data_IF_289697132870
#
_entry.id   IF_289697132870
#
_cell.length_a   1.000
_cell.length_b   1.000
_cell.length_c   1.000
_cell.angle_alpha   90.00
_cell.angle_beta   90.00
_cell.angle_gamma   90.00
#
_symmetry.space_group_name_H-M   'P 1'
#
loop_
_entity.id
_entity.type
_entity.pdbx_description
1 polymer ?
#
# COMPACT_ATOMS: atom_id res chain seq x y z
N UNK A 1 10.09 -6.70 28.06
CA UNK A 1 8.75 -5.98 28.87
C UNK A 1 7.86 -7.03 28.15
N UNK A 2 7.10 -7.22 27.29
CA UNK A 2 5.85 -7.82 26.80
C UNK A 2 6.44 -9.53 27.05
N UNK A 3 7.18 -9.99 26.19
CA UNK A 3 7.69 -11.37 26.45
C UNK A 3 7.30 -12.23 27.65
N UNK A 4 8.36 -11.41 28.84
CA UNK A 4 7.63 -11.41 30.29
C UNK A 4 6.55 -11.71 30.94
N UNK A 5 6.22 -10.68 30.56
CA UNK A 5 4.47 -10.09 31.09
C UNK A 5 3.33 -11.51 30.30
N UNK A 6 3.92 -11.67 28.83
CA UNK A 6 2.58 -12.71 28.60
C UNK A 6 3.00 -14.02 29.28
N UNK A 7 4.17 -14.34 29.72
CA UNK A 7 4.66 -15.82 30.71
C UNK A 7 3.65 -15.51 31.50
N UNK A 8 4.07 -14.60 32.07
CA UNK A 8 3.07 -14.46 33.78
C UNK A 8 1.36 -14.12 33.13
N UNK A 9 0.92 -14.57 32.22
CA UNK A 9 -0.60 -13.99 32.26
C UNK A 9 -1.02 -12.86 31.76
N UNK A 10 -0.55 -12.02 31.28
CA UNK A 10 -0.47 -10.46 30.89
C UNK A 10 -0.50 -10.21 29.43
N UNK A 11 -1.85 -10.37 28.86
CA UNK A 11 -1.67 -10.10 27.83
C UNK A 11 -0.66 -8.34 26.77
N UNK A 12 0.18 -8.97 25.78
CA UNK A 12 0.84 -7.76 25.56
C UNK A 12 -0.23 -6.29 25.29
N UNK A 13 -0.78 -6.78 24.57
CA UNK A 13 -1.95 -6.23 23.48
C UNK A 13 -2.82 -5.18 25.10
N UNK A 14 -3.28 -6.11 26.08
CA UNK A 14 -3.66 -5.56 27.54
C UNK A 14 -2.75 -4.04 28.07
N UNK A 15 -1.24 -4.69 28.31
CA UNK A 15 -0.33 -3.53 28.24
C UNK A 15 -0.68 -2.44 28.06
N UNK A 16 -0.28 -2.57 26.64
CA UNK A 16 0.05 -1.41 25.48
C UNK A 16 -1.80 -0.18 25.38
N UNK A 17 -2.74 -1.26 25.63
CA UNK A 17 -4.13 -0.03 26.12
C UNK A 17 -3.75 0.16 27.43
N UNK A 18 -3.40 -0.32 28.28
CA UNK A 18 -2.97 0.48 29.53
C UNK A 18 -2.39 1.80 29.30
N UNK A 19 -0.94 1.42 28.84
CA UNK A 19 0.00 2.89 28.29
C UNK A 19 -0.54 3.86 27.66
N UNK A 20 -1.82 3.52 26.69
CA UNK A 20 -2.30 4.47 26.10
C UNK A 20 -3.39 5.41 27.07
N UNK A 21 -4.26 3.76 27.91
CA UNK A 21 -4.75 4.71 28.85
C UNK A 21 -4.19 6.25 29.80
N UNK A 22 -3.06 5.52 29.83
CA UNK A 22 -2.05 6.08 30.96
C UNK A 22 -1.76 7.47 30.54
N UNK A 23 -0.90 7.60 28.95
CA UNK A 23 -0.76 8.72 28.36
C UNK A 23 -1.87 9.97 28.35
N UNK A 24 -3.52 8.81 27.41
CA UNK A 24 -4.52 9.92 27.62
C UNK A 24 -4.78 10.52 29.08
N UNK A 25 -4.85 9.99 30.21
CA UNK A 25 -5.06 10.62 31.99
C UNK A 25 -3.80 11.73 31.66
N UNK A 26 -2.18 11.38 31.13
CA UNK A 26 -1.47 12.60 31.81
C UNK A 26 -1.86 13.80 30.82
N UNK A 27 -2.29 14.07 29.40
CA UNK A 27 -2.52 14.93 28.82
C UNK A 27 -3.52 15.19 29.27
N UNK A 28 -4.67 14.52 29.79
CA UNK A 28 -6.09 15.24 30.25
C UNK A 28 -5.68 16.32 31.50
N UNK A 29 -5.26 15.83 32.35
CA UNK A 29 -4.07 16.46 33.79
C UNK A 29 -3.60 17.55 33.60
N UNK A 30 -3.08 18.03 32.10
CA UNK A 30 -2.31 19.28 31.58
C UNK A 30 -3.13 20.27 31.39
N UNK A 31 -2.89 21.59 31.73
CA UNK A 31 -3.43 22.52 32.06
C UNK A 31 -3.66 23.00 30.80
N UNK A 32 -3.24 23.19 29.81
CA UNK A 32 -2.47 23.75 28.62
C UNK A 32 -3.44 22.99 27.21
N UNK A 33 -4.19 21.45 27.72
CA UNK A 33 -4.60 20.62 27.00
C UNK A 33 -6.26 20.49 27.14
N UNK A 34 -6.76 20.80 26.21
CA UNK A 34 -8.81 20.35 26.53
C UNK A 34 -8.75 19.24 26.86
N UNK A 35 -9.16 18.30 27.83
CA UNK A 35 -9.37 17.02 27.88
C UNK A 35 -10.29 16.44 26.92
N UNK A 36 -11.43 17.20 26.46
CA UNK A 36 -12.46 16.96 25.59
C UNK A 36 -12.44 17.01 24.06
N UNK A 37 -10.59 16.81 23.87
CA UNK A 37 -10.62 17.07 22.40
C UNK A 37 -9.18 16.15 21.94
N UNK A 38 -8.46 15.61 23.14
CA UNK A 38 -7.67 14.56 23.03
C UNK A 38 -8.44 13.48 21.86
N UNK A 39 -7.74 13.21 20.98
CA UNK A 39 -7.85 12.21 19.83
C UNK A 39 -6.87 10.95 19.36
N UNK A 40 -6.75 10.08 19.40
CA UNK A 40 -6.07 8.97 19.25
C UNK A 40 -6.07 8.73 17.65
N UNK A 41 -4.51 8.15 17.28
CA UNK A 41 -4.61 7.57 15.94
C UNK A 41 -3.17 6.49 16.44
N UNK A 42 -3.65 5.34 15.14
CA UNK A 42 -2.35 4.40 15.18
C UNK A 42 -2.98 3.91 13.99
N UNK A 43 -2.03 2.89 13.39
CA UNK A 43 -1.45 1.97 11.72
C UNK A 43 -1.00 0.62 12.68
N UNK A 44 -2.03 -0.01 12.04
CA UNK A 44 -2.29 -1.90 12.01
C UNK A 44 -1.92 -2.13 13.44
N UNK A 45 -0.96 -2.62 14.12
CA UNK A 45 -1.35 -2.60 15.75
C UNK A 45 -1.31 -1.59 16.74
N UNK A 46 -0.67 -0.83 16.29
CA UNK A 46 -1.40 0.59 16.89
C UNK A 46 -2.46 1.08 16.69
N UNK A 47 -3.04 0.56 15.74
CA UNK A 47 -4.52 0.93 15.30
C UNK A 47 -5.40 -0.06 16.17
N UNK A 48 -5.16 -1.37 16.69
CA UNK A 48 -5.85 -1.86 17.20
C UNK A 48 -5.84 -1.12 18.88
N UNK A 49 -5.18 -0.84 18.97
CA UNK A 49 -4.38 -0.47 20.55
C UNK A 49 -5.28 1.00 20.83
N UNK A 50 -5.09 1.89 19.75
CA UNK A 50 -6.52 3.19 20.03
C UNK A 50 -7.66 3.08 19.86
N UNK A 51 -8.17 1.34 19.41
CA UNK A 51 -9.41 1.42 19.39
C UNK A 51 -10.13 1.24 20.34
N UNK A 52 -9.41 0.27 21.16
CA UNK A 52 -9.37 -0.52 22.78
C UNK A 52 -9.44 0.38 23.22
N UNK A 53 -8.74 1.54 23.59
CA UNK A 53 -8.66 2.37 24.69
C UNK A 53 -9.51 3.52 24.03
N UNK A 54 -10.18 3.70 22.90
CA UNK A 54 -11.64 4.54 22.40
C UNK A 54 -12.32 3.91 22.92
N UNK A 55 -12.57 2.90 22.76
CA UNK A 55 -14.15 2.16 23.36
C UNK A 55 -13.74 1.60 25.00
N UNK A 56 -12.57 1.70 25.61
CA UNK A 56 -12.62 2.00 26.78
C UNK A 56 -12.66 3.27 28.00
N UNK A 57 -12.56 4.22 27.22
CA UNK A 57 -12.41 5.54 27.71
C UNK A 57 -13.03 6.64 26.94
N UNK A 58 -14.35 6.84 27.13
CA UNK A 58 -15.53 7.90 26.79
C UNK A 58 -15.06 8.84 26.51
N UNK A 59 -13.95 9.87 27.29
CA UNK A 59 -13.28 10.90 27.07
C UNK A 59 -12.65 10.78 25.65
N UNK A 60 -12.43 9.78 25.08
CA UNK A 60 -11.36 9.68 24.10
C UNK A 60 -12.40 10.37 22.85
N UNK A 61 -12.02 11.83 22.20
CA UNK A 61 -12.80 12.02 21.36
C UNK A 61 -12.91 12.09 19.67
N UNK A 62 -12.42 10.92 19.45
CA UNK A 62 -12.75 10.43 18.10
C UNK A 62 -10.99 9.28 17.81
N UNK A 63 -11.10 8.30 16.78
CA UNK A 63 -9.72 7.97 16.51
C UNK A 63 -9.31 7.49 15.06
N UNK A 64 -8.49 7.64 14.76
CA UNK A 64 -8.33 7.42 13.43
C UNK A 64 -7.21 5.73 13.23
N UNK A 65 -7.91 5.29 12.52
CA UNK A 65 -7.17 3.57 12.61
C UNK A 65 -7.09 3.36 11.12
N UNK A 66 -5.21 3.44 11.00
CA UNK A 66 -4.90 3.05 10.03
C UNK A 66 -4.77 1.51 9.56
N UNK A 67 -4.62 0.63 8.82
CA UNK A 67 -4.68 -0.46 8.70
C UNK A 67 -6.00 -1.70 9.90
N UNK A 68 -6.48 -1.94 9.50
CA UNK A 68 -7.82 -2.70 10.98
C UNK A 68 -8.10 -3.64 10.26
N UNK A 69 -8.00 -4.78 11.29
CA UNK A 69 -8.37 -5.88 11.33
C UNK A 69 -8.83 -6.59 12.08
N UNK A 70 -9.37 -8.01 11.96
CA UNK A 70 -10.45 -8.88 13.42
C UNK A 70 -9.22 -9.99 13.41
N UNK A 71 -9.68 -10.32 14.45
CA UNK A 71 -8.59 -10.94 15.27
C UNK A 71 -9.20 -12.58 14.43
N UNK A 72 -10.58 -13.07 14.00
CA UNK A 72 -10.81 -14.15 13.28
C UNK A 72 -10.03 -14.15 11.89
N UNK A 73 -9.85 -12.99 11.03
CA UNK A 73 -9.24 -12.88 9.85
C UNK A 73 -7.82 -13.21 10.26
N UNK A 74 -7.01 -12.35 10.80
CA UNK A 74 -5.73 -12.47 11.18
C UNK A 74 -5.67 -13.84 11.57
N UNK A 75 -6.13 -14.52 12.59
CA UNK A 75 -6.19 -15.81 12.78
C UNK A 75 -6.29 -16.78 11.27
N UNK A 76 -6.76 -16.98 10.55
CA UNK A 76 -7.19 -17.82 9.27
C UNK A 76 -5.71 -17.39 8.32
N UNK A 77 -5.79 -15.43 8.35
CA UNK A 77 -4.97 -15.50 6.68
C UNK A 77 -3.56 -14.97 7.26
N UNK A 78 -3.34 -14.60 8.28
CA UNK A 78 -2.00 -13.82 9.14
C UNK A 78 -0.90 -15.02 9.78
N UNK A 79 -1.83 -15.54 11.38
CA UNK A 79 -1.21 -16.32 11.98
C UNK A 79 -0.58 -17.49 11.47
N UNK A 80 -1.29 -18.22 10.42
CA UNK A 80 -1.05 -19.82 10.06
C UNK A 80 0.64 -19.35 8.89
N UNK A 81 0.72 -17.99 8.44
CA UNK A 81 2.09 -17.61 7.26
C UNK A 81 2.92 -16.92 8.24
N UNK A 82 2.82 -16.67 9.84
CA UNK A 82 3.96 -16.35 10.74
C UNK A 82 5.20 -17.28 11.13
N UNK A 83 6.12 -17.42 10.09
CA UNK A 83 7.39 -18.05 10.87
C UNK A 83 8.15 -18.07 12.03
N UNK A 84 8.02 -16.80 12.65
CA UNK A 84 8.65 -16.14 13.95
C UNK A 84 7.46 -15.50 14.50
N UNK A 85 7.13 -15.62 15.60
CA UNK A 85 6.34 -14.71 16.46
C UNK A 85 7.22 -14.24 17.21
N UNK A 86 8.00 -13.17 16.97
CA UNK A 86 9.00 -11.99 17.68
C UNK A 86 8.15 -10.53 18.50
N UNK A 87 6.85 -10.26 17.10
CA UNK A 87 6.34 -9.05 17.33
C UNK A 87 4.58 -9.10 18.59
N UNK A 88 4.37 -8.42 18.72
CA UNK A 88 3.41 -7.99 19.41
C UNK A 88 2.35 -7.98 18.76
N UNK A 89 1.39 -9.14 19.04
CA UNK A 89 0.01 -9.53 18.18
C UNK A 89 -1.21 -8.74 18.29
N UNK A 90 -2.01 -8.69 17.46
CA UNK A 90 -3.23 -8.02 17.51
C UNK A 90 -4.09 -9.02 18.81
N UNK A 91 -4.23 -9.86 19.47
CA UNK A 91 -4.69 -10.94 20.44
C UNK A 91 -4.40 -10.95 21.66
N UNK A 92 -5.92 -10.48 21.49
CA UNK A 92 -6.40 -10.87 23.58
C UNK A 92 -6.93 -12.27 24.02
N UNK A 93 -6.38 -12.96 25.01
CA UNK A 93 -6.97 -14.54 24.88
C UNK A 93 -8.60 -14.56 25.41
N UNK A 94 -9.07 -15.68 24.44
CA UNK A 94 -10.48 -15.59 25.14
C UNK A 94 -11.26 -14.38 24.36
N UNK A 95 -10.92 -13.71 23.99
CA UNK A 95 -11.81 -12.11 23.04
C UNK A 95 -13.09 -12.41 22.31
N UNK A 96 -12.30 -13.75 21.36
CA UNK A 96 -13.73 -14.32 20.68
C UNK A 96 -14.91 -15.16 21.10
N UNK A 97 -14.61 -15.41 22.55
CA UNK A 97 -15.47 -15.63 23.08
C UNK A 97 -16.72 -14.42 23.46
N UNK A 98 -16.46 -13.30 23.43
CA UNK A 98 -17.26 -12.12 23.69
C UNK A 98 -16.97 -11.20 22.99
N UNK A 99 -16.72 -11.03 21.58
CA UNK A 99 -16.57 -10.07 20.53
C UNK A 99 -14.95 -10.69 19.68
N UNK A 100 -15.20 -9.77 18.65
CA UNK A 100 -13.94 -9.49 17.82
C UNK A 100 -13.92 -8.11 17.70
N UNK A 101 -12.34 -7.53 16.86
CA UNK A 101 -12.35 -6.50 16.73
C UNK A 101 -13.59 -5.49 15.89
N UNK A 102 -13.69 -6.04 14.75
CA UNK A 102 -14.70 -4.82 14.36
C UNK A 102 -15.88 -4.37 15.15
N UNK A 103 -16.20 -5.15 16.16
CA UNK A 103 -17.04 -4.32 17.60
C UNK A 103 -17.13 -3.57 17.75
N UNK A 104 -15.12 -3.78 18.43
CA UNK A 104 -14.65 -2.53 19.14
C UNK A 104 -14.09 -1.46 18.09
N UNK A 105 -14.01 -1.75 17.18
CA UNK A 105 -14.22 -0.52 16.39
C UNK A 105 -15.87 0.28 16.20
N UNK A 106 -16.34 -0.70 15.95
CA UNK A 106 -18.00 0.21 15.46
C UNK A 106 -17.90 0.81 17.13
N UNK A 107 -17.58 0.56 18.38
CA UNK A 107 -18.11 1.07 19.54
C UNK A 107 -17.68 2.38 19.75
N UNK A 108 -16.77 2.97 19.19
CA UNK A 108 -16.35 3.90 19.21
C UNK A 108 -17.38 5.18 18.56
N UNK A 109 -18.83 4.57 18.22
CA UNK A 109 -20.03 5.14 17.65
C UNK A 109 -20.50 5.81 18.64
N UNK A 110 -21.16 7.58 18.96
CA UNK A 110 -21.42 8.07 17.84
C UNK A 110 -20.16 9.35 17.47
N UNK A 111 -18.48 8.72 18.13
CA UNK A 111 -17.56 10.09 17.92
C UNK A 111 -17.01 9.58 16.34
N UNK A 112 -16.19 10.68 15.83
CA UNK A 112 -16.11 11.03 14.94
C UNK A 112 -14.41 9.14 15.06
N UNK A 113 -14.54 8.18 13.67
CA UNK A 113 -13.59 7.62 13.48
C UNK A 113 -13.55 7.59 11.66
N UNK A 114 -12.27 7.51 11.88
CA UNK A 114 -11.62 7.26 10.41
C UNK A 114 -10.40 5.82 10.14
N UNK A 115 -11.46 5.21 9.09
CA UNK A 115 -10.88 4.11 9.07
C UNK A 115 -10.11 4.04 7.62
N UNK A 116 -8.95 3.30 7.81
CA UNK A 116 -7.91 3.52 6.77
C UNK A 116 -7.51 2.23 5.92
N UNK A 117 -7.74 1.79 4.84
CA UNK A 117 -7.35 0.25 3.94
C UNK A 117 -5.91 0.38 3.36
N UNK A 118 -4.81 0.36 3.78
CA UNK A 118 -3.58 -0.30 3.06
C UNK A 118 -3.41 -1.38 2.21
N UNK A 119 -2.73 -1.50 0.88
CA UNK A 119 -2.78 -2.50 0.25
C UNK A 119 -1.58 -3.42 0.76
N UNK A 120 -0.19 -3.17 1.23
CA UNK A 120 0.35 -3.73 1.74
C UNK A 120 -0.31 -4.28 3.29
N UNK A 121 -0.99 -3.86 3.83
CA UNK A 121 -1.70 -3.99 4.92
C UNK A 121 -2.28 -5.36 5.44
N UNK A 122 -2.81 -5.26 6.51
CA UNK A 122 -3.86 -6.32 6.81
C UNK A 122 -4.54 -7.36 5.84
N UNK A 123 -4.63 -8.47 5.71
CA UNK A 123 -5.54 -8.71 4.33
C UNK A 123 -6.96 -7.26 4.25
N UNK A 124 -7.43 -7.75 2.91
CA UNK A 124 -8.34 -7.03 2.64
C UNK A 124 -9.14 -7.68 2.99
N UNK A 125 -10.13 -9.14 3.13
CA UNK A 125 -11.52 -9.71 3.96
C UNK A 125 -11.48 -9.43 5.60
N UNK A 126 -10.14 -8.96 6.17
CA UNK A 126 -10.34 -7.90 7.56
C UNK A 126 -11.01 -6.74 7.46
N UNK A 127 -10.28 -6.10 6.66
CA UNK A 127 -10.91 -4.87 6.60
C UNK A 127 -11.94 -4.60 6.04
N UNK A 128 -12.75 -5.32 5.74
CA UNK A 128 -14.00 -5.84 4.65
C UNK A 128 -15.07 -5.60 5.83
N UNK A 129 -14.71 -6.75 6.33
CA UNK A 129 -15.47 -6.73 7.47
C UNK A 129 -15.65 -5.95 8.33
N UNK A 130 -14.34 -4.96 9.35
CA UNK A 130 -14.36 -3.74 10.55
C UNK A 130 -15.31 -2.78 9.25
N UNK A 131 -15.15 -2.57 8.15
CA UNK A 131 -15.58 -1.31 7.35
C UNK A 131 -17.35 -1.76 7.25
N UNK A 132 -17.80 -2.69 7.08
CA UNK A 132 -19.68 -3.20 7.09
C UNK A 132 -20.07 -3.50 8.19
N UNK A 133 -19.52 -4.04 9.36
CA UNK A 133 -19.36 -3.41 10.62
C UNK A 133 -19.65 -2.06 11.62
N UNK A 134 -18.59 -1.70 11.10
CA UNK A 134 -18.49 -0.18 11.83
C UNK A 134 -19.68 0.44 10.86
N UNK A 135 -19.81 0.42 9.37
CA UNK A 135 -20.55 1.42 8.85
C UNK A 135 -22.09 1.23 8.86
N UNK A 136 -22.43 -0.02 9.40
CA UNK A 136 -23.80 -0.95 9.98
C UNK A 136 -24.21 0.08 11.46
N UNK A 137 -23.30 0.04 12.13
CA UNK A 137 -23.80 1.01 13.94
C UNK A 137 -23.41 2.08 13.62
N UNK A 138 -23.00 2.91 13.05
CA UNK A 138 -22.86 4.60 12.71
C UNK A 138 -24.06 5.13 11.80
N UNK A 139 -24.81 3.83 11.41
CA UNK A 139 -25.98 3.98 10.81
C UNK A 139 -27.15 4.02 11.51
N UNK A 140 -27.05 3.13 12.63
CA UNK A 140 -27.93 2.60 13.65
C UNK A 140 -28.18 4.07 14.99
N UNK A 141 -26.74 4.69 14.99
CA UNK A 141 -26.85 5.47 15.49
C UNK A 141 -26.86 6.84 15.39
N UNK A 142 -26.95 6.85 13.81
CA UNK A 142 -27.74 8.07 13.13
C UNK A 142 -26.48 9.33 13.00
N UNK A 143 -24.99 8.27 13.36
CA UNK A 143 -23.68 9.13 13.03
C UNK A 143 -22.98 8.75 11.88
N UNK A 144 -23.78 8.50 10.90
CA UNK A 144 -23.27 8.40 9.31
C UNK A 144 -21.74 9.24 9.36
N UNK A 145 -22.04 10.45 9.23
CA UNK A 145 -21.60 11.74 9.08
C UNK A 145 -20.12 11.65 9.70
N UNK A 146 -20.05 10.88 10.65
CA UNK A 146 -18.77 11.08 11.84
C UNK A 146 -18.21 10.13 11.39
N UNK A 147 -18.49 8.99 10.43
CA UNK A 147 -17.57 7.85 10.21
C UNK A 147 -17.04 8.28 8.52
N UNK A 148 -15.84 8.14 8.69
CA UNK A 148 -15.09 7.98 7.49
C UNK A 148 -14.06 6.97 6.95
N UNK A 149 -14.39 6.08 5.90
CA UNK A 149 -13.67 5.02 5.54
C UNK A 149 -13.23 5.00 4.34
N UNK A 150 -11.80 4.88 4.02
CA UNK A 150 -11.40 4.90 2.71
C UNK A 150 -9.94 3.85 2.59
N UNK A 151 -9.43 4.61 1.79
CA UNK A 151 -7.61 4.16 1.23
C UNK A 151 -6.99 5.42 1.17
N UNK A 152 -6.12 5.38 1.23
CA UNK A 152 -4.88 6.69 1.44
C UNK A 152 -4.84 7.23 0.01
N UNK A 153 -5.48 7.28 -0.81
CA UNK A 153 -5.89 7.63 -2.43
C UNK A 153 -7.33 8.62 -2.15
N UNK A 154 -7.99 7.71 -1.17
CA UNK A 154 -9.38 8.37 -0.99
C UNK A 154 -9.21 9.55 0.18
N UNK A 155 -8.46 9.71 0.65
CA UNK A 155 -8.26 10.50 1.58
C UNK A 155 -7.64 11.80 1.52
N UNK A 156 -7.77 12.60 0.42
CA UNK A 156 -7.52 13.57 -0.07
C UNK A 156 -7.54 15.52 0.73
N UNK A 157 -6.77 16.46 0.31
CA UNK A 157 -6.74 17.66 0.87
C UNK A 157 -8.45 18.16 1.01
N UNK A 158 -9.37 17.62 -0.21
CA UNK A 158 -10.40 17.95 -0.54
C UNK A 158 -11.55 17.26 0.77
N UNK A 159 -11.05 16.25 0.56
CA UNK A 159 -12.00 15.35 1.80
C UNK A 159 -11.68 15.85 3.12
N UNK A 160 -10.54 16.00 3.72
CA UNK A 160 -10.27 16.88 4.55
C UNK A 160 -11.26 18.55 4.91
N UNK A 161 -10.96 18.69 3.94
CA UNK A 161 -11.66 20.38 3.75
C UNK A 161 -13.36 20.23 3.97
N UNK A 162 -14.05 19.15 3.47
CA UNK A 162 -15.44 18.91 3.51
C UNK A 162 -15.83 18.50 4.73
N UNK A 163 -14.69 17.75 5.67
CA UNK A 163 -14.88 16.96 7.25
C UNK A 163 -15.47 18.35 7.98
N UNK A 164 -16.21 17.28 8.56
CA UNK A 164 -16.64 18.24 9.96
C UNK A 164 -15.81 18.97 10.34
N UNK A 165 -15.76 19.69 10.92
CA UNK A 165 -14.79 21.32 11.31
C UNK A 165 -14.45 20.50 13.25
N UNK A 166 -13.35 20.72 13.50
CA UNK A 166 -13.00 19.70 15.17
C UNK A 166 -12.44 18.86 15.05
N UNK A 167 -12.39 17.50 15.93
CA UNK A 167 -11.83 16.40 15.78
C UNK A 167 -12.02 15.59 14.68
N UNK A 168 -12.99 15.27 14.09
CA UNK A 168 -12.93 14.57 12.63
C UNK A 168 -12.40 14.82 11.44
N UNK A 169 -11.90 16.08 11.19
CA UNK A 169 -10.84 17.11 10.71
C UNK A 169 -9.58 16.63 10.80
N UNK A 170 -9.42 17.18 12.09
CA UNK A 170 -8.16 16.64 12.78
C UNK A 170 -7.62 15.26 12.57
N UNK A 171 -8.72 14.40 12.87
CA UNK A 171 -8.15 12.57 12.79
C UNK A 171 -8.13 12.32 10.93
N UNK A 172 -8.88 12.71 10.13
CA UNK A 172 -7.92 12.94 8.80
C UNK A 172 -6.78 13.30 8.12
N UNK A 173 -6.24 14.85 9.19
CA UNK A 173 -5.10 14.82 8.94
C UNK A 173 -4.03 14.24 9.74
N UNK A 174 -4.13 13.86 10.66
CA UNK A 174 -3.60 12.64 11.47
C UNK A 174 -3.27 11.46 10.82
N UNK A 175 -4.65 10.51 10.04
CA UNK A 175 -4.32 9.41 9.34
C UNK A 175 -3.46 9.91 8.50
N UNK A 176 -3.56 10.74 7.29
CA UNK A 176 -2.56 11.28 6.34
C UNK A 176 -1.40 11.65 7.04
N UNK A 177 -0.85 12.06 8.33
CA UNK A 177 0.06 11.79 8.70
C UNK A 177 1.13 10.79 8.94
N UNK A 178 0.33 9.65 9.32
CA UNK A 178 0.08 8.30 9.69
C UNK A 178 0.45 7.25 8.52
N UNK A 179 0.12 7.66 7.52
CA UNK A 179 -0.30 6.94 6.02
C UNK A 179 1.12 7.20 5.29
N UNK A 180 2.04 5.85 4.37
CA UNK A 180 2.86 6.35 3.86
C UNK A 180 2.36 7.06 2.70
N UNK A 181 3.36 8.12 2.09
CA UNK A 181 3.25 9.20 1.04
C UNK A 181 2.51 8.13 0.05
N UNK A 182 1.91 8.69 -0.58
CA UNK A 182 0.81 7.59 -1.72
C UNK A 182 1.69 7.97 -3.06
N UNK A 183 1.51 7.64 -3.94
CA UNK A 183 2.21 7.56 -5.19
C UNK A 183 1.84 9.31 -5.81
N UNK A 184 2.39 9.59 -6.03
CA UNK A 184 2.75 10.67 -6.71
C UNK A 184 1.66 10.99 -8.44
N UNK A 185 0.78 11.86 -8.24
CA UNK A 185 0.21 11.77 -9.84
C UNK A 185 1.09 12.06 -11.07
N UNK A 186 1.08 11.00 -11.57
CA UNK A 186 1.92 10.74 -13.05
C UNK A 186 3.55 10.06 -12.80
N UNK A 187 3.76 9.89 -11.66
CA UNK A 187 4.92 9.26 -11.31
C UNK A 187 4.39 7.54 -10.89
N UNK A 188 5.34 6.62 -11.58
CA UNK A 188 5.39 5.35 -11.15
C UNK A 188 6.84 4.66 -10.72
N UNK A 189 6.86 4.42 -9.47
CA UNK A 189 8.41 3.89 -8.76
C UNK A 189 8.64 5.42 -8.12
N UNK A 190 9.73 5.75 -7.59
CA UNK A 190 9.98 7.20 -7.11
C UNK A 190 11.37 7.23 -7.01
N UNK A 191 11.81 8.73 -7.64
CA UNK A 191 12.61 9.30 -8.41
C UNK A 191 14.17 8.33 -7.40
N UNK A 192 14.09 8.59 -6.24
CA UNK A 192 15.29 7.81 -4.97
C UNK A 192 15.58 6.40 -5.59
N UNK A 193 14.65 5.43 -6.19
CA UNK A 193 15.14 4.59 -6.47
C UNK A 193 16.28 4.02 -7.74
N UNK A 194 16.31 5.50 -8.43
CA UNK A 194 17.13 5.58 -9.63
C UNK A 194 18.38 5.41 -9.20
N UNK A 195 19.46 4.28 -8.63
CA UNK A 195 20.53 4.11 -8.05
C UNK A 195 21.24 3.03 -8.52
N UNK A 196 22.56 2.78 -8.49
CA UNK A 196 23.19 1.66 -8.42
C UNK A 196 22.61 0.16 -8.01
N UNK A 197 22.97 -0.87 -8.46
CA UNK A 197 23.00 -2.20 -7.68
C UNK A 197 23.52 -3.08 -8.71
N UNK A 198 23.99 -4.20 -7.37
CA UNK A 198 24.78 -5.37 -8.07
C UNK A 198 23.68 -6.62 -9.16
N UNK A 199 22.77 -6.31 -8.88
CA UNK A 199 22.16 -7.79 -9.38
C UNK A 199 21.16 -7.33 -10.04
N UNK A 200 21.40 -8.23 -11.43
CA UNK A 200 19.97 -7.88 -12.77
C UNK A 200 19.36 -9.77 -12.70
N UNK A 201 18.30 -9.67 -13.38
CA UNK A 201 18.07 -10.77 -13.39
C UNK A 201 19.04 -12.12 -14.46
N UNK A 202 18.57 -13.02 -14.16
CA UNK A 202 19.62 -14.05 -15.20
C UNK A 202 18.43 -14.89 -16.37
N UNK A 203 17.17 -14.87 -16.00
CA UNK A 203 15.98 -14.90 -16.66
C UNK A 203 15.95 -14.43 -18.04
N UNK A 204 15.44 -14.99 -18.77
CA UNK A 204 15.68 -14.84 -19.94
C UNK A 204 13.99 -14.49 -20.61
N UNK A 205 13.87 -13.12 -21.45
CA UNK A 205 12.84 -13.09 -21.92
C UNK A 205 11.43 -12.37 -21.01
N UNK A 206 11.45 -11.88 -19.71
CA UNK A 206 10.44 -11.37 -18.81
C UNK A 206 9.58 -10.60 -19.50
N UNK A 207 8.44 -10.62 -18.72
CA UNK A 207 7.57 -9.72 -18.66
C UNK A 207 7.21 -9.16 -17.47
N UNK A 208 7.72 -7.86 -17.33
CA UNK A 208 7.59 -7.49 -15.85
C UNK A 208 6.19 -6.33 -15.53
N UNK A 209 5.94 -6.16 -14.35
CA UNK A 209 5.33 -5.19 -13.82
C UNK A 209 5.53 -4.65 -12.81
N UNK A 210 5.90 -2.87 -12.06
CA UNK A 210 5.98 -2.48 -11.23
C UNK A 210 4.25 -2.53 -10.35
N UNK A 211 3.66 -3.73 -9.68
CA UNK A 211 2.89 -4.01 -9.19
C UNK A 211 2.38 -3.19 -7.81
N UNK A 212 2.90 -3.06 -6.92
CA UNK A 212 3.74 -2.49 -5.78
C UNK A 212 4.43 -1.42 -5.27
N UNK A 213 4.41 -0.51 -4.42
CA UNK A 213 5.89 -0.20 -3.95
C UNK A 213 5.17 0.89 -2.25
N UNK A 214 5.68 0.76 -1.50
CA UNK A 214 5.37 1.52 -0.39
C UNK A 214 3.80 0.97 0.36
N UNK A 215 2.95 0.26 0.15
CA UNK A 215 1.77 0.18 0.45
C UNK A 215 0.82 0.19 -0.68
N UNK A 216 1.16 0.38 -1.77
CA UNK A 216 0.33 1.16 -3.21
C UNK A 216 0.57 0.55 -4.11
N UNK A 217 -0.52 0.01 -4.41
CA UNK A 217 -0.63 -0.81 -6.56
C UNK A 217 0.30 1.04 -6.93
N UNK A 218 1.10 0.46 -8.08
CA UNK A 218 1.97 1.34 -8.86
C UNK A 218 1.18 1.56 -10.29
N UNK A 219 -0.44 1.58 -10.56
CA UNK A 219 -0.66 2.12 -11.17
C UNK A 219 -0.68 3.32 -11.61
N UNK A 220 -0.51 4.29 -12.92
CA UNK A 220 -0.69 5.93 -13.10
C UNK A 220 -2.09 6.16 -12.39
N UNK A 221 -2.06 7.36 -11.79
CA UNK A 221 -2.83 7.98 -11.22
C UNK A 221 -3.02 9.52 -11.74
N UNK A 222 -4.52 9.87 -11.87
CA UNK A 222 -4.61 11.22 -12.95
C UNK A 222 -5.33 11.16 -14.55
N UNK A 223 -6.17 11.50 -14.54
CA UNK A 223 -7.24 11.23 -16.18
C UNK A 223 -6.41 12.33 -16.81
N UNK A 224 -5.76 11.74 -18.17
CA UNK A 224 -5.71 12.77 -19.49
C UNK A 224 -4.28 12.45 -18.86
N UNK A 225 -3.43 12.05 -18.30
CA UNK A 225 -2.08 11.98 -18.40
C UNK A 225 -1.20 11.06 -19.74
N UNK A 226 -0.06 11.90 -20.20
CA UNK A 226 0.54 11.16 -21.29
C UNK A 226 1.58 10.65 -20.85
N UNK A 227 2.15 9.50 -21.07
CA UNK A 227 3.92 8.62 -20.19
C UNK A 227 4.85 9.66 -21.18
N UNK A 228 5.24 10.32 -20.69
CA UNK A 228 6.77 11.27 -21.22
C UNK A 228 7.92 10.41 -21.59
N UNK A 229 8.28 9.91 -20.31
CA UNK A 229 9.41 9.29 -20.15
C UNK A 229 9.56 8.63 -19.25
N UNK A 230 10.58 7.33 -19.08
CA UNK A 230 10.98 6.40 -18.18
C UNK A 230 12.23 6.37 -18.22
N UNK A 231 13.18 5.78 -17.00
CA UNK A 231 14.51 6.10 -17.22
C UNK A 231 14.83 4.60 -15.60
N UNK A 232 15.70 3.84 -16.56
CA UNK A 232 16.66 2.85 -15.94
C UNK A 232 17.69 3.18 -15.26
N UNK A 233 18.18 2.15 -14.50
CA UNK A 233 19.81 2.25 -13.84
C UNK A 233 20.12 0.96 -14.74
N UNK A 234 21.59 1.05 -15.17
CA UNK A 234 21.94 -0.22 -15.19
C UNK A 234 23.90 0.31 -15.65
N UNK A 235 24.84 0.00 -14.43
CA UNK A 235 26.38 0.08 -14.10
C UNK A 235 26.94 -1.35 -14.21
N UNK A 236 26.41 -2.59 -14.50
CA UNK A 236 26.98 -3.43 -14.10
C UNK A 236 27.92 -4.27 -15.45
N UNK A 237 28.18 -2.86 -15.65
CA UNK A 237 29.77 -3.35 -16.74
C UNK A 237 29.33 -3.91 -18.14
N UNK A 238 30.27 -3.21 -18.79
CA UNK A 238 29.87 -3.87 -20.89
C UNK A 238 29.38 -4.53 -21.14
N UNK A 239 29.63 -6.08 -20.04
CA UNK A 239 28.88 -7.50 -20.54
C UNK A 239 27.64 -7.33 -21.05
N UNK A 240 27.17 -6.16 -20.07
CA UNK A 240 25.63 -6.14 -20.17
C UNK A 240 25.43 -4.87 -21.45
N UNK A 241 25.72 -4.44 -21.76
CA UNK A 241 25.69 -3.37 -22.91
C UNK A 241 24.85 -3.67 -24.21
N UNK A 242 24.10 -3.27 -24.85
CA UNK A 242 23.52 -4.06 -26.17
C UNK A 242 22.03 -4.96 -25.65
N UNK A 243 21.72 -5.38 -24.73
CA UNK A 243 21.02 -6.18 -23.85
C UNK A 243 19.79 -5.09 -24.43
N UNK A 244 18.41 -5.84 -25.27
CA UNK A 244 17.08 -5.10 -24.74
C UNK A 244 16.02 -4.73 -23.75
N UNK A 245 15.50 -3.58 -24.02
CA UNK A 245 14.72 -3.54 -22.74
C UNK A 245 13.02 -2.43 -23.96
N UNK A 246 12.26 -3.62 -23.46
CA UNK A 246 10.76 -2.41 -24.56
C UNK A 246 10.21 -2.34 -22.88
N UNK A 247 9.80 -0.74 -22.86
CA UNK A 247 9.05 -0.29 -21.77
C UNK A 247 7.24 -0.51 -22.86
N UNK A 248 6.58 -1.46 -21.73
CA UNK A 248 5.19 -1.70 -22.26
C UNK A 248 4.05 -0.73 -21.00
N UNK A 249 3.02 -0.67 -21.10
CA UNK A 249 1.99 -0.44 -20.56
C UNK A 249 0.76 -1.12 -20.38
N UNK A 250 0.48 -1.65 -19.55
CA UNK A 250 -0.92 -2.44 -19.12
C UNK A 250 -2.06 -2.43 -18.58
N UNK A 251 -3.38 -2.65 -18.68
CA UNK A 251 -4.32 -2.09 -17.86
C UNK A 251 -4.70 -2.95 -17.25
N UNK A 252 -4.91 -2.88 -16.12
CA UNK A 252 -5.88 -3.67 -15.03
C UNK A 252 -6.90 -3.71 -15.14
N UNK A 253 -7.69 -5.14 -15.03
CA UNK A 253 -9.32 -5.15 -14.92
C UNK A 253 -9.42 -6.68 -14.17
N UNK A 254 -9.71 -6.77 -13.11
CA UNK A 254 -9.47 -7.84 -11.79
C UNK A 254 -8.32 -8.23 -11.65
N UNK A 255 -7.77 -9.52 -11.68
CA UNK A 255 -6.54 -9.82 -11.59
C UNK A 255 -5.84 -9.86 -13.05
N UNK A 256 -6.48 -9.34 -13.93
CA UNK A 256 -5.92 -9.64 -15.47
C UNK A 256 -5.24 -8.68 -15.65
N UNK A 257 -3.66 -8.46 -16.33
CA UNK A 257 -3.79 -7.41 -17.25
C UNK A 257 -4.03 -7.42 -18.64
N UNK A 258 -4.39 -6.71 -19.55
CA UNK A 258 -4.54 -6.42 -21.00
C UNK A 258 -2.93 -5.44 -21.89
N UNK A 259 -2.02 -6.21 -22.40
CA UNK A 259 -1.48 -5.35 -22.47
C UNK A 259 -1.95 -4.14 -24.26
N UNK A 260 -1.67 -2.63 -23.62
CA UNK A 260 -2.40 -1.61 -24.41
C UNK A 260 -1.55 -0.71 -25.07
N UNK A 261 -0.55 -0.50 -24.84
CA UNK A 261 0.64 -0.10 -25.21
C UNK A 261 1.69 -0.15 -25.30
N UNK A 262 2.87 -0.60 -26.18
CA UNK A 262 4.36 -0.74 -26.30
C UNK A 262 5.02 0.07 -26.90
N UNK A 263 6.07 0.81 -26.40
CA UNK A 263 6.81 2.00 -26.61
C UNK A 263 8.27 1.41 -27.11
N UNK A 264 8.76 2.45 -27.40
CA UNK A 264 10.37 2.23 -28.54
C UNK A 264 11.69 1.05 -27.42
N UNK A 265 11.75 0.40 -28.06
CA UNK A 265 12.42 -0.89 -27.58
C UNK A 265 14.11 0.05 -27.66
N UNK A 266 15.04 0.01 -25.98
CA UNK A 266 16.61 0.42 -25.99
C UNK A 266 17.31 -0.37 -25.60
N UNK A 267 18.70 0.06 -26.54
CA UNK A 267 19.36 -0.75 -26.20
C UNK A 267 20.56 -0.11 -25.06
N UNK A 268 20.43 -1.25 -23.99
CA UNK A 268 21.48 -1.11 -22.85
C UNK A 268 22.69 -0.34 -23.23
N UNK A 269 23.26 0.55 -22.57
CA UNK A 269 24.51 1.53 -22.54
C UNK A 269 25.50 0.43 -21.77
N UNK A 270 24.54 0.09 -20.21
CA UNK A 270 25.61 -0.59 -19.15
C UNK A 270 26.53 0.80 -18.30
N UNK A 271 26.23 2.00 -19.11
CA UNK A 271 27.08 3.30 -18.16
C UNK A 271 26.08 3.73 -17.24
N UNK A 272 25.34 3.10 -16.38
CA UNK A 272 24.41 4.19 -14.97
C UNK A 272 23.20 4.25 -16.10
N UNK A 273 22.33 5.73 -15.28
CA UNK A 273 20.91 6.12 -15.55
C UNK A 273 20.99 6.03 -17.22
N UNK A 274 20.10 5.96 -17.41
CA UNK A 274 19.46 5.96 -19.28
C UNK A 274 18.29 6.51 -18.73
N UNK A 275 17.68 7.21 -19.27
CA UNK A 275 16.57 8.13 -19.56
C UNK A 275 16.09 8.42 -21.03
N UNK A 276 14.85 8.04 -21.61
CA UNK A 276 14.39 7.65 -22.43
C UNK A 276 13.18 8.44 -22.67
N UNK A 277 12.95 8.57 -23.83
CA UNK A 277 10.88 9.15 -24.22
C UNK A 277 10.63 7.96 -24.19
N UNK A 278 8.99 7.34 -24.31
CA UNK A 278 8.07 6.04 -24.01
C UNK A 278 8.13 5.99 -25.72
N UNK A 279 7.88 6.78 -26.55
CA UNK A 279 7.72 6.83 -27.93
C UNK A 279 6.62 5.70 -28.52
N UNK A 280 5.55 5.76 -28.48
CA UNK A 280 4.53 4.46 -28.45
C UNK A 280 4.98 3.77 -29.89
N UNK A 281 4.88 2.73 -30.26
CA UNK A 281 5.33 2.05 -31.33
C UNK A 281 4.11 1.14 -31.68
N UNK A 282 3.04 0.39 -31.07
CA UNK A 282 1.99 0.41 -31.13
C UNK A 282 1.26 0.64 -29.66
N UNK A 283 -0.19 1.01 -29.82
CA UNK A 283 -1.25 1.80 -28.56
C UNK A 283 -0.95 3.19 -28.55
N UNK A 284 -1.05 3.85 -27.50
CA UNK A 284 -0.85 5.21 -26.87
C UNK A 284 -0.40 5.15 -25.76
N UNK A 285 0.46 6.36 -25.99
CA UNK A 285 1.07 6.77 -24.47
C UNK A 285 -0.01 7.83 -23.46
N UNK A 286 -1.07 7.49 -23.72
CA UNK A 286 -2.48 8.04 -22.97
C UNK A 286 -2.35 6.70 -21.78
N UNK A 287 -2.26 7.41 -20.48
CA UNK A 287 -1.76 6.46 -19.63
C UNK A 287 -3.42 7.13 -18.32
N UNK A 288 -3.85 6.34 -17.39
CA UNK A 288 -4.79 6.74 -16.47
C UNK A 288 -5.21 5.76 -15.46
N UNK A 289 -6.32 6.17 -14.47
CA UNK A 289 -6.17 4.96 -13.72
C UNK A 289 -6.73 3.26 -14.00
N UNK A 290 -5.74 2.50 -13.17
CA UNK A 290 -5.70 1.27 -13.50
C UNK A 290 -4.58 0.83 -14.38
N UNK A 291 -4.01 1.62 -15.05
CA UNK A 291 -3.07 1.35 -16.08
C UNK A 291 -1.80 1.31 -15.31
N UNK A 292 -0.58 0.35 -15.55
CA UNK A 292 0.43 -0.15 -15.40
C UNK A 292 1.69 0.00 -16.06
N UNK A 293 2.73 0.40 -15.53
CA UNK A 293 4.16 0.52 -16.54
C UNK A 293 4.83 -0.64 -16.12
N UNK A 294 5.13 -1.24 -16.98
CA UNK A 294 6.02 -2.84 -17.16
C UNK A 294 7.35 -2.44 -18.12
N UNK A 295 7.53 -3.57 -18.48
CA UNK A 295 8.55 -3.94 -19.22
C UNK A 295 9.12 -5.13 -19.54
N UNK A 296 9.52 -5.14 -20.92
CA UNK A 296 10.12 -6.96 -21.45
C UNK A 296 11.78 -6.71 -21.79
N UNK A 297 12.45 -8.00 -20.55
CA UNK A 297 13.79 -7.77 -21.71
C UNK A 297 14.05 -8.62 -22.55
N UNK A 298 14.19 -7.59 -24.14
CA UNK A 298 13.66 -8.33 -25.46
C UNK A 298 13.05 -7.00 -26.32
N UNK A 299 13.11 -7.59 -27.46
CA UNK A 299 11.98 -6.69 -28.59
C UNK A 299 10.95 -7.12 -28.80
N UNK A 300 9.95 -6.59 -29.26
CA UNK A 300 9.02 -6.86 -30.15
C UNK A 300 8.97 -8.36 -31.08
N UNK A 301 10.07 -8.19 -31.91
CA UNK A 301 10.57 -8.98 -33.17
C UNK A 301 10.81 -9.92 -32.50
N UNK A 302 10.94 -10.57 -31.26
CA UNK A 302 11.39 -12.24 -30.50
C UNK A 302 12.67 -11.82 -30.12
N UNK A 303 13.40 -10.84 -30.27
CA UNK A 303 15.04 -11.04 -29.58
C UNK A 303 14.84 -10.93 -28.10
N UNK A 304 15.42 -12.12 -27.14
CA UNK A 304 15.35 -12.02 -26.21
C UNK A 304 16.90 -11.83 -25.32
N UNK A 305 17.07 -11.75 -23.79
CA UNK A 305 18.13 -10.98 -23.26
C UNK A 305 17.57 -11.35 -21.69
N UNK A 306 18.92 -11.70 -20.93
CA UNK A 306 18.50 -11.51 -19.51
C UNK A 306 17.95 -10.20 -19.39
N UNK A 307 17.82 -9.94 -17.52
CA UNK A 307 17.55 -8.84 -17.22
C UNK A 307 18.80 -7.02 -17.47
N UNK A 308 17.59 -6.29 -17.38
CA UNK A 308 19.03 -5.36 -17.77
C UNK A 308 18.13 -4.61 -16.52
N UNK A 309 17.01 -4.10 -15.94
CA UNK A 309 17.28 -3.00 -14.69
C UNK A 309 17.74 -3.77 -13.18
N UNK A 310 18.63 -2.87 -13.13
CA UNK A 310 19.03 -3.32 -11.61
C UNK A 310 18.10 -3.40 -10.33
N UNK A 311 18.19 -4.66 -9.31
CA UNK A 311 17.34 -4.50 -8.03
C UNK A 311 18.00 -4.66 -7.01
N UNK A 312 17.59 -4.68 -6.24
CA UNK A 312 17.83 -5.29 -4.62
C UNK A 312 16.60 -6.19 -3.92
N UNK A 313 16.57 -6.60 -3.28
CA UNK A 313 15.66 -7.28 -2.17
C UNK A 313 14.92 -6.08 -1.58
N UNK A 314 13.21 -6.07 -1.62
CA UNK A 314 12.70 -4.93 -0.74
C UNK A 314 11.54 -5.53 -0.46
N UNK A 315 10.98 -5.57 0.95
CA UNK A 315 10.45 -6.79 1.63
C UNK A 315 8.68 -5.41 1.05
N UNK A 316 8.76 -4.57 0.92
CA UNK A 316 7.78 -2.95 1.13
C UNK A 316 7.61 -3.10 -0.58
N UNK A 317 8.49 -3.77 -1.54
CA UNK A 317 8.24 -3.70 -3.12
C UNK A 317 7.84 -4.51 -3.49
N UNK A 318 6.50 -5.21 -4.38
CA UNK A 318 6.44 -6.25 -4.86
C UNK A 318 5.87 -6.18 -6.63
N UNK A 319 6.97 -7.17 -7.42
CA UNK A 319 6.98 -6.74 -8.56
C UNK A 319 6.85 -8.46 -9.51
N UNK A 320 5.80 -8.05 -10.06
CA UNK A 320 5.14 -9.29 -10.97
C UNK A 320 5.72 -9.67 -12.27
N UNK A 321 6.04 -11.07 -12.47
CA UNK A 321 6.51 -11.68 -13.56
C UNK A 321 4.75 -11.50 -14.28
N UNK A 322 4.48 -11.40 -15.26
CA UNK A 322 3.58 -11.72 -16.37
C UNK A 322 3.49 -12.73 -17.03
N UNK A 323 2.63 -13.66 -17.51
CA UNK A 323 2.84 -14.41 -18.66
C UNK A 323 1.56 -14.53 -19.06
N UNK A 324 1.10 -14.53 -20.33
CA UNK A 324 0.58 -14.12 -21.11
C UNK A 324 -0.11 -15.48 -22.17
N UNK A 325 -1.56 -15.13 -23.09
CA UNK A 325 -2.11 -16.70 -23.63
C UNK A 325 -1.01 -16.36 -25.22
N UNK A 326 -0.18 -16.03 -25.17
CA UNK A 326 0.96 -15.50 -26.36
C UNK A 326 2.40 -15.41 -26.27
N UNK A 327 3.52 -15.56 -26.71
CA UNK A 327 4.85 -15.29 -26.21
C UNK A 327 5.14 -14.67 -26.90
N UNK A 328 4.52 -13.62 -28.35
CA UNK A 328 4.55 -12.77 -29.15
C UNK A 328 3.95 -11.59 -28.17
N UNK A 329 4.33 -10.30 -27.97
CA UNK A 329 4.21 -8.97 -27.22
C UNK A 329 3.37 -8.49 -28.80
N UNK A 330 1.55 -8.53 -28.42
CA UNK A 330 0.93 -8.05 -29.22
C UNK A 330 -0.58 -6.83 -28.12
N UNK A 331 -1.10 -6.38 -28.75
CA UNK A 331 -2.05 -5.46 -28.18
C UNK A 331 -3.31 -6.15 -27.92
N UNK A 332 -3.71 -5.74 -26.84
CA UNK A 332 -4.91 -6.93 -26.48
C UNK A 332 -4.69 -7.94 -25.94
N UNK A 333 -3.75 -8.32 -25.68
CA UNK A 333 -2.47 -9.50 -25.27
C UNK A 333 -2.79 -10.07 -23.42
N UNK A 334 -3.95 -10.56 -23.30
CA UNK A 334 -4.16 -11.17 -21.49
C UNK A 334 -2.85 -11.57 -21.34
N UNK A 335 -2.49 -10.88 -19.64
CA UNK A 335 -1.45 -11.56 -19.09
C UNK A 335 -2.17 -11.99 -17.28
N UNK A 336 -1.50 -12.86 -16.84
CA UNK A 336 -1.46 -13.03 -15.35
C UNK A 336 -0.62 -13.41 -14.80
N UNK A 337 -0.53 -12.75 -13.08
CA UNK A 337 0.68 -13.24 -12.77
C UNK A 337 0.88 -14.17 -13.07
N UNK A 338 2.50 -14.58 -12.89
CA UNK A 338 2.95 -16.12 -12.98
C UNK A 338 3.92 -16.09 -11.50
N UNK A 339 4.35 -15.01 -11.22
CA UNK A 339 5.01 -14.97 -10.20
C UNK A 339 5.37 -13.67 -9.30
N UNK A 340 5.44 -13.21 -7.91
CA UNK A 340 5.47 -12.27 -7.15
C UNK A 340 6.52 -12.32 -6.35
N UNK A 341 7.69 -10.97 -6.33
CA UNK A 341 8.91 -11.47 -5.50
C UNK A 341 9.09 -10.02 -5.53
N UNK A 342 9.63 -10.11 -3.65
CA UNK A 342 9.66 -8.90 -3.09
C UNK A 342 10.89 -8.08 -3.05
N UNK A 343 10.94 -7.22 -4.42
CA UNK A 343 12.05 -6.92 -5.07
C UNK A 343 11.86 -5.21 -5.33
N UNK A 344 13.23 -4.42 -5.01
CA UNK A 344 12.71 -3.37 -6.34
C UNK A 344 14.03 -2.71 -6.85
N UNK A 345 13.39 -2.36 -8.06
CA UNK A 345 13.86 -2.20 -9.42
C UNK A 345 14.22 -1.08 -9.55
N UNK A 346 15.49 -0.62 -10.14
CA UNK A 346 15.93 0.67 -10.19
C UNK A 346 15.20 1.32 -11.88
N UNK A 347 13.94 1.42 -11.95
CA UNK A 347 13.51 2.06 -12.86
C UNK A 347 11.92 2.80 -12.85
N UNK A 348 11.61 3.77 -13.32
CA UNK A 348 10.35 4.76 -13.13
C UNK A 348 10.10 5.27 -14.14
N UNK A 349 8.85 5.42 -13.87
CA UNK A 349 8.01 5.94 -15.39
C UNK A 349 7.52 7.62 -14.69
N UNK A 350 7.35 8.27 -15.51
CA UNK A 350 6.70 10.00 -15.54
C UNK A 350 5.95 10.15 -17.17
N UNK A 351 4.94 10.50 -16.10
CA UNK A 351 4.02 11.26 -17.21
C UNK A 351 3.63 12.89 -16.88
N UNK A 352 2.94 13.38 -17.75
CA UNK A 352 2.48 14.99 -17.37
C UNK A 352 0.95 14.71 -18.19
N UNK A 353 -0.19 15.71 -17.78
CA UNK A 353 -0.95 16.45 -18.26
C UNK A 353 -0.67 16.92 -19.54
#
# INVERSE_FOLDING_TARGET
>A
LYASADLAGLSPLALRVVEDLAAFRHLAGRSQIDPEKIAVAGIGLGGVDVSISAALESRIAGAAVIDATTVRDWSKTVAPRAIRFFHIMPYLPSILEKTDLDLLYAAVAPRPLVLVRLVDGWPRSGFEQVAATTSAVYRLCGAHDALTVGTPRELTDEVEASAREGTHRQLIAAARVLMPVPPTPGLVGSPGVLKSRATVDSAVGLVWVIDEMAGYEQAFTGGGYRLRSWSFFNDNGSAQAGRLITPLVFKKSGEQYELVAIGKTRTNTGDGLQKHAFEPVEGSDLVDDAYFFGWHTGDPAGKTNPGVVEFEDAPDALMSILTGDSQQLRLGTKYHIQSQYPRQYSIVAESTK
#
